data_IF_949521504670
#
_entry.id   IF_949521504670
#
_cell.length_a   1.000
_cell.length_b   1.000
_cell.length_c   1.000
_cell.angle_alpha   90.00
_cell.angle_beta   90.00
_cell.angle_gamma   90.00
#
_symmetry.space_group_name_H-M   'P 1'
#
loop_
_entity.id
_entity.type
_entity.pdbx_description
1 polymer ?
#
# COMPACT_ATOMS: atom_id res chain seq x y z
N UNK A 1 12.06 -2.02 -40.64
CA UNK A 1 12.75 -2.29 -39.37
C UNK A 1 11.21 -2.85 -38.22
N UNK A 2 10.67 -3.90 -38.65
CA UNK A 2 9.35 -5.29 -38.21
C UNK A 2 9.94 -5.06 -36.66
N UNK A 3 9.01 -4.54 -35.83
CA UNK A 3 9.22 -4.61 -34.10
C UNK A 3 8.80 -6.57 -34.04
N UNK A 4 10.07 -6.66 -33.41
CA UNK A 4 9.83 -8.22 -32.53
C UNK A 4 9.36 -7.87 -31.86
N UNK A 5 7.97 -8.33 -31.68
CA UNK A 5 7.07 -8.14 -30.57
C UNK A 5 7.72 -9.43 -29.21
N UNK A 6 7.82 -10.59 -30.32
CA UNK A 6 8.41 -11.82 -28.55
C UNK A 6 9.60 -11.00 -28.27
N UNK A 7 11.06 -10.07 -28.38
CA UNK A 7 11.60 -9.85 -27.83
C UNK A 7 11.30 -8.86 -27.41
N UNK A 8 10.67 -7.94 -27.21
CA UNK A 8 10.11 -6.70 -27.19
C UNK A 8 8.97 -6.90 -25.21
N UNK A 9 8.43 -8.01 -25.61
CA UNK A 9 7.81 -9.33 -24.31
C UNK A 9 8.54 -9.31 -23.44
N UNK A 10 9.82 -10.24 -24.04
CA UNK A 10 10.90 -10.65 -23.43
C UNK A 10 11.55 -9.22 -22.49
N UNK A 11 12.16 -8.50 -23.47
CA UNK A 11 12.40 -7.07 -22.62
C UNK A 11 11.72 -6.61 -21.26
N UNK A 12 10.10 -6.30 -21.61
CA UNK A 12 9.46 -5.87 -20.57
C UNK A 12 9.33 -6.37 -19.92
N UNK A 13 9.43 -8.10 -19.74
CA UNK A 13 9.50 -8.62 -18.76
C UNK A 13 10.32 -8.70 -17.50
N UNK A 14 11.14 -8.75 -18.24
CA UNK A 14 12.77 -8.32 -17.70
C UNK A 14 12.52 -7.20 -16.82
N UNK A 15 12.25 -6.33 -17.14
CA UNK A 15 12.25 -4.63 -17.39
C UNK A 15 10.94 -4.88 -15.84
N UNK A 16 9.87 -5.52 -15.91
CA UNK A 16 9.20 -5.60 -15.09
C UNK A 16 9.50 -6.21 -14.04
N UNK A 17 10.39 -7.37 -14.25
CA UNK A 17 10.81 -8.10 -12.80
C UNK A 17 11.54 -7.33 -12.46
N UNK A 18 12.57 -6.33 -12.53
CA UNK A 18 13.24 -6.11 -11.79
C UNK A 18 12.59 -4.79 -11.02
N UNK A 19 11.29 -3.73 -11.27
CA UNK A 19 10.74 -3.21 -11.28
C UNK A 19 10.31 -3.29 -9.78
N UNK A 20 9.60 -4.96 -10.15
CA UNK A 20 8.83 -5.48 -9.07
C UNK A 20 9.35 -5.83 -7.92
N UNK A 21 10.42 -6.30 -8.22
CA UNK A 21 11.18 -6.90 -6.66
C UNK A 21 12.48 -5.68 -6.26
N UNK A 22 12.55 -4.49 -7.31
CA UNK A 22 13.72 -3.93 -6.55
C UNK A 22 13.06 -2.63 -5.80
N UNK A 23 11.38 -2.53 -6.02
CA UNK A 23 10.75 -1.54 -5.67
C UNK A 23 10.28 -2.52 -4.32
N UNK A 24 9.83 -3.52 -4.62
CA UNK A 24 9.14 -4.01 -3.53
C UNK A 24 9.92 -4.48 -2.37
N UNK A 25 11.22 -4.84 -2.45
CA UNK A 25 12.17 -4.66 -1.56
C UNK A 25 12.13 -3.66 -0.58
N UNK A 26 12.30 -2.33 -0.72
CA UNK A 26 12.96 -0.93 0.17
C UNK A 26 11.28 -0.81 1.47
N UNK A 27 10.34 -1.44 0.86
CA UNK A 27 9.67 -1.25 1.81
C UNK A 27 9.85 -2.04 2.63
N UNK A 28 9.54 -3.68 2.61
CA UNK A 28 10.02 -4.18 3.98
C UNK A 28 11.12 -4.26 4.56
N UNK A 29 12.65 -4.18 3.75
CA UNK A 29 13.89 -3.61 4.85
C UNK A 29 13.79 -2.67 5.29
N UNK A 30 12.96 -1.30 5.23
CA UNK A 30 13.03 -0.03 6.33
C UNK A 30 12.01 -0.64 7.14
N UNK A 31 10.79 -1.34 7.07
CA UNK A 31 10.18 -1.73 8.51
C UNK A 31 10.82 -2.62 8.99
N UNK A 32 11.22 -3.60 8.51
CA UNK A 32 12.09 -4.58 9.46
C UNK A 32 13.26 -3.79 9.98
N UNK A 33 14.33 -3.01 9.37
CA UNK A 33 14.97 -2.40 9.96
C UNK A 33 14.66 -1.78 11.29
N UNK A 34 13.62 -0.37 11.24
CA UNK A 34 13.02 -0.20 11.73
C UNK A 34 12.51 -0.83 13.12
N UNK A 35 11.66 -2.27 13.05
CA UNK A 35 11.54 -3.07 14.28
C UNK A 35 12.63 -3.15 14.74
N UNK A 36 13.57 -3.88 14.27
CA UNK A 36 14.59 -4.55 14.81
C UNK A 36 15.71 -3.02 15.32
N UNK A 37 15.46 -1.75 15.33
CA UNK A 37 16.00 -0.91 15.75
C UNK A 37 15.42 -0.41 17.68
N UNK A 38 13.83 -0.89 17.03
CA UNK A 38 13.27 -0.77 18.05
C UNK A 38 13.08 -1.55 19.59
N UNK A 39 13.71 -3.08 19.05
CA UNK A 39 13.52 -4.00 19.33
C UNK A 39 15.24 -4.05 20.42
N UNK A 40 15.97 -3.51 19.94
CA UNK A 40 17.32 -3.24 20.18
C UNK A 40 17.46 -2.09 21.49
N UNK A 41 16.28 -1.35 21.01
CA UNK A 41 16.26 -0.27 22.27
C UNK A 41 15.24 -0.86 23.47
N UNK A 42 14.68 -1.60 23.27
CA UNK A 42 13.67 -2.23 24.29
C UNK A 42 14.73 -3.42 24.70
N UNK A 43 15.56 -4.08 24.15
CA UNK A 43 15.95 -4.99 25.37
C UNK A 43 17.05 -4.87 26.01
N UNK A 44 17.51 -3.45 25.47
CA UNK A 44 18.86 -2.44 26.48
C UNK A 44 18.03 -2.20 27.42
N UNK A 45 17.04 -1.94 27.66
CA UNK A 45 15.84 -1.47 28.73
C UNK A 45 15.38 -2.62 29.84
N UNK A 46 15.78 -3.69 29.06
CA UNK A 46 14.78 -4.88 29.79
C UNK A 46 15.74 -6.14 29.02
N UNK A 47 17.08 -6.46 29.49
CA UNK A 47 17.66 -7.54 28.98
C UNK A 47 16.77 -9.18 29.39
N UNK A 48 16.41 -9.20 30.62
CA UNK A 48 15.66 -10.47 31.19
C UNK A 48 14.58 -10.59 30.11
N UNK A 49 13.88 -9.41 29.07
CA UNK A 49 12.71 -10.03 28.45
C UNK A 49 13.36 -9.88 26.94
N UNK A 50 14.25 -9.87 26.55
CA UNK A 50 15.36 -10.37 25.56
C UNK A 50 13.97 -11.67 24.50
N UNK A 51 14.25 -13.18 25.04
CA UNK A 51 13.51 -13.79 24.07
C UNK A 51 11.96 -13.82 23.81
N UNK A 52 11.43 -12.70 24.45
CA UNK A 52 10.11 -12.09 24.29
C UNK A 52 9.77 -11.43 23.58
N UNK A 53 10.73 -10.03 23.58
CA UNK A 53 10.90 -9.13 22.84
C UNK A 53 11.56 -9.86 21.19
N UNK A 54 11.98 -10.77 21.20
CA UNK A 54 12.52 -11.00 19.79
C UNK A 54 12.11 -12.27 19.42
N UNK A 55 10.64 -12.52 19.66
CA UNK A 55 9.87 -13.50 19.03
C UNK A 55 8.85 -12.26 18.52
N UNK A 56 8.43 -11.31 19.23
CA UNK A 56 7.68 -10.55 18.39
C UNK A 56 7.87 -9.48 17.47
N UNK A 57 9.62 -8.76 17.60
CA UNK A 57 9.93 -8.39 16.80
C UNK A 57 9.94 -9.32 15.13
N UNK A 58 9.96 -11.16 15.73
CA UNK A 58 10.13 -11.75 14.10
C UNK A 58 8.11 -11.76 13.97
N UNK A 59 7.57 -11.76 14.48
CA UNK A 59 6.61 -12.16 13.81
C UNK A 59 6.18 -10.62 13.59
N UNK A 60 6.27 -9.21 13.32
CA UNK A 60 6.28 -8.04 13.05
C UNK A 60 7.48 -7.95 12.07
N UNK A 61 8.61 -8.79 11.90
CA UNK A 61 9.28 -8.49 10.42
C UNK A 61 8.87 -9.48 9.27
N UNK A 62 8.53 -10.48 10.16
CA UNK A 62 7.85 -11.75 8.48
C UNK A 62 6.34 -11.32 7.96
N UNK A 63 5.42 -9.83 8.64
CA UNK A 63 4.42 -9.39 8.40
C UNK A 63 4.90 -8.69 7.00
N UNK A 64 5.89 -7.81 7.46
CA UNK A 64 6.68 -6.13 6.77
C UNK A 64 6.73 -7.27 5.45
N UNK A 65 7.73 -8.35 5.83
CA UNK A 65 8.43 -8.80 4.45
C UNK A 65 7.19 -9.55 3.45
N UNK A 66 5.78 -9.97 3.67
CA UNK A 66 4.73 -10.44 3.10
C UNK A 66 5.07 -9.68 2.16
N UNK A 67 4.44 -8.06 1.85
CA UNK A 67 4.85 -7.10 0.65
C UNK A 67 5.52 -7.42 -0.40
N UNK A 68 6.69 -7.65 0.26
CA UNK A 68 8.35 -8.16 -0.65
C UNK A 68 7.85 -9.56 -0.73
N UNK A 69 7.44 -10.22 -0.42
CA UNK A 69 7.30 -11.50 -1.56
C UNK A 69 6.05 -11.62 -2.34
N UNK A 70 5.55 -10.80 -2.07
CA UNK A 70 4.18 -10.50 -3.56
C UNK A 70 5.19 -9.91 -4.62
N UNK A 71 5.72 -9.01 -4.03
CA UNK A 71 6.76 -8.26 -5.41
C UNK A 71 7.95 -9.97 -5.96
N UNK A 72 8.27 -10.42 -4.92
CA UNK A 72 8.92 -11.75 -5.40
C UNK A 72 8.33 -12.65 -6.57
N UNK A 73 6.70 -13.03 -6.02
CA UNK A 73 5.91 -13.78 -6.66
C UNK A 73 5.83 -13.12 -7.93
N UNK A 74 5.45 -11.47 -8.51
CA UNK A 74 5.43 -11.15 -9.07
C UNK A 74 6.43 -11.53 -10.42
N UNK A 75 7.85 -10.38 -9.70
CA UNK A 75 9.25 -11.08 -10.80
C UNK A 75 9.57 -12.06 -11.12
N UNK A 76 9.09 -13.48 -10.80
CA UNK A 76 9.11 -14.97 -10.70
C UNK A 76 8.47 -15.13 -11.75
N UNK A 77 7.14 -14.58 -11.45
CA UNK A 77 5.84 -15.01 -12.71
C UNK A 77 6.27 -14.43 -13.83
N UNK A 78 7.03 -13.29 -14.07
CA UNK A 78 7.54 -12.28 -15.43
C UNK A 78 8.53 -13.14 -15.18
N UNK A 79 9.72 -13.15 -15.04
CA UNK A 79 10.77 -14.05 -15.40
C UNK A 79 10.30 -15.63 -16.49
N UNK A 80 9.58 -16.47 -15.46
CA UNK A 80 9.60 -17.59 -16.39
C UNK A 80 8.22 -18.12 -16.64
N UNK A 81 7.20 -17.06 -16.78
CA UNK A 81 5.97 -17.19 -18.10
C UNK A 81 5.97 -17.10 -18.91
N UNK A 82 5.42 -18.04 -20.08
CA UNK A 82 6.14 -17.83 -21.40
C UNK A 82 4.39 -16.68 -21.71
N UNK A 83 4.82 -15.41 -22.22
CA UNK A 83 3.91 -14.26 -22.19
C UNK A 83 3.13 -14.74 -23.87
N UNK A 84 1.67 -14.01 -24.57
CA UNK A 84 1.31 -14.02 -25.34
C UNK A 84 2.04 -12.79 -26.62
N UNK A 85 2.60 -12.89 -27.60
CA UNK A 85 2.69 -12.36 -28.35
C UNK A 85 1.82 -11.71 -29.77
N UNK A 86 1.09 -11.88 -29.16
CA UNK A 86 -0.13 -11.69 -30.73
C UNK A 86 -0.42 -10.03 -30.89
N UNK A 87 -0.02 -9.35 -29.97
CA UNK A 87 0.18 -8.03 -29.95
C UNK A 87 1.02 -6.63 -28.99
N UNK A 88 1.02 -5.84 -29.70
CA UNK A 88 2.32 -4.87 -29.07
C UNK A 88 1.62 -4.31 -27.69
N UNK A 89 0.35 -4.51 -27.14
CA UNK A 89 -0.25 -4.13 -26.18
C UNK A 89 0.77 -4.98 -24.79
N UNK A 90 0.70 -6.68 -25.32
CA UNK A 90 1.46 -7.61 -24.37
C UNK A 90 2.97 -6.92 -23.93
N UNK A 91 3.42 -5.88 -24.97
CA UNK A 91 5.11 -5.25 -24.19
C UNK A 91 4.54 -4.34 -22.87
N UNK A 92 3.21 -3.75 -22.73
CA UNK A 92 3.23 -2.53 -21.71
C UNK A 92 2.70 -3.24 -20.32
N UNK A 93 2.01 -5.05 -20.58
CA UNK A 93 0.97 -5.22 -19.77
C UNK A 93 2.30 -6.20 -18.36
N UNK A 94 3.42 -6.48 -18.71
CA UNK A 94 4.24 -7.07 -17.54
C UNK A 94 5.20 -5.67 -16.89
N UNK A 95 5.48 -4.40 -17.85
CA UNK A 95 5.97 -2.92 -16.94
C UNK A 95 4.94 -2.63 -16.36
N UNK A 96 3.89 -2.98 -16.48
CA UNK A 96 2.47 -2.22 -15.74
C UNK A 96 2.44 -3.25 -14.29
N UNK A 97 2.62 -4.47 -14.47
CA UNK A 97 2.09 -5.52 -13.56
C UNK A 97 3.71 -5.30 -12.33
N UNK A 98 4.95 -5.37 -13.11
CA UNK A 98 5.75 -4.80 -12.30
C UNK A 98 5.86 -3.34 -11.31
N UNK A 99 5.32 -2.64 -12.19
CA UNK A 99 5.41 -1.34 -11.24
C UNK A 99 3.62 -1.42 -10.54
N UNK A 100 2.82 -2.22 -10.70
CA UNK A 100 2.27 -1.78 -9.58
C UNK A 100 2.32 -2.72 -8.43
N UNK A 101 3.21 -3.93 -8.26
CA UNK A 101 3.04 -4.60 -7.17
C UNK A 101 4.22 -3.99 -6.51
N UNK A 102 5.51 -3.24 -7.39
CA UNK A 102 6.68 -2.58 -6.57
C UNK A 102 6.85 -1.51 -6.03
N UNK A 103 5.50 -0.49 -6.54
CA UNK A 103 5.00 0.54 -5.69
C UNK A 103 3.99 0.31 -4.57
N UNK A 104 2.94 -0.52 -4.82
CA UNK A 104 2.30 -1.31 -3.48
C UNK A 104 3.14 -1.78 -2.26
N UNK A 105 4.15 -2.63 -2.76
CA UNK A 105 4.90 -2.99 -1.29
C UNK A 105 5.49 -2.20 -0.11
N UNK A 106 6.00 -0.87 -1.16
CA UNK A 106 6.53 0.09 -0.36
C UNK A 106 5.87 0.62 0.75
N UNK A 107 4.36 1.39 0.74
CA UNK A 107 3.61 1.69 1.54
C UNK A 107 3.73 0.85 2.83
N UNK A 108 3.21 -0.28 2.72
CA UNK A 108 2.27 -1.42 3.23
C UNK A 108 4.06 -2.22 4.26
N UNK A 109 4.90 -2.47 3.70
CA UNK A 109 6.35 -2.76 4.27
C UNK A 109 6.52 -2.08 5.30
N UNK A 110 6.80 -0.65 4.87
CA UNK A 110 7.43 0.13 6.14
C UNK A 110 6.23 0.15 6.99
N UNK A 111 5.23 0.61 6.68
CA UNK A 111 3.77 0.98 7.34
C UNK A 111 3.90 -0.49 8.72
N UNK A 112 3.68 -1.67 8.35
CA UNK A 112 3.73 -2.52 9.13
C UNK A 112 5.03 -2.61 10.25
N UNK A 113 6.10 -2.22 9.68
CA UNK A 113 6.82 -1.89 10.67
C UNK A 113 7.00 -0.89 12.17
N UNK A 114 6.14 -0.06 12.25
CA UNK A 114 5.79 0.74 13.25
C UNK A 114 5.18 -0.36 14.13
N UNK A 115 3.64 -0.68 14.23
CA UNK A 115 3.48 -1.31 15.08
C UNK A 115 4.39 -2.47 15.69
N UNK A 116 4.94 -3.11 15.06
CA UNK A 116 5.51 -4.18 15.17
C UNK A 116 6.66 -3.42 16.15
N UNK A 117 7.75 -2.37 15.60
CA UNK A 117 8.85 -1.53 16.46
C UNK A 117 7.87 -1.25 17.83
N UNK A 118 6.53 -0.67 17.60
CA UNK A 118 5.96 -0.05 19.05
C UNK A 118 5.43 -1.04 19.79
N UNK A 119 5.05 -2.46 19.34
CA UNK A 119 5.14 -3.71 20.07
C UNK A 119 6.43 -3.64 20.68
N UNK A 120 7.60 -4.25 20.25
CA UNK A 120 8.64 -4.15 20.91
C UNK A 120 8.61 -3.64 22.50
N UNK A 121 8.76 -1.73 22.11
CA UNK A 121 8.91 -1.26 23.17
C UNK A 121 7.93 -1.30 24.16
N UNK A 122 6.61 -1.65 23.58
CA UNK A 122 5.56 -1.92 24.31
C UNK A 122 5.65 -3.20 25.51
N UNK A 123 6.02 -3.80 24.96
CA UNK A 123 6.54 -5.52 25.83
C UNK A 123 7.52 -5.13 26.99
N UNK A 124 8.54 -4.55 26.72
CA UNK A 124 10.01 -3.85 27.74
C UNK A 124 9.29 -2.82 28.44
N UNK A 125 7.72 -2.37 27.95
CA UNK A 125 7.18 -1.48 29.29
C UNK A 125 6.58 -1.95 30.27
N UNK A 126 5.88 -2.58 29.63
CA UNK A 126 4.61 -3.47 30.20
C UNK A 126 4.65 -5.08 29.80
N UNK A 127 5.24 -5.96 30.40
CA UNK A 127 5.52 -7.53 29.91
C UNK A 127 3.84 -7.99 29.85
N UNK A 128 3.31 -7.96 31.26
CA UNK A 128 1.85 -8.63 31.49
C UNK A 128 0.79 -8.05 29.91
N UNK A 129 0.96 -6.97 28.75
CA UNK A 129 0.09 -6.87 28.02
C UNK A 129 0.65 -7.65 26.76
N UNK A 130 1.58 -8.20 27.14
CA UNK A 130 2.30 -8.46 25.69
C UNK A 130 1.61 -9.45 24.50
N UNK A 131 0.82 -10.24 25.16
CA UNK A 131 -0.41 -11.52 24.07
C UNK A 131 -0.78 -10.39 23.76
N UNK A 132 -1.86 -9.07 24.17
CA UNK A 132 -2.91 -8.16 23.60
C UNK A 132 -2.03 -7.19 22.98
N UNK A 133 -0.78 -6.71 23.03
CA UNK A 133 -0.09 -6.29 21.77
C UNK A 133 0.21 -6.96 20.66
N UNK A 134 0.83 -7.47 20.78
CA UNK A 134 1.19 -9.26 20.02
C UNK A 134 -0.57 -9.06 19.28
N UNK A 135 -1.31 -9.60 19.50
CA UNK A 135 -2.77 -8.80 18.86
C UNK A 135 -2.90 -8.23 18.04
N UNK A 136 -2.72 -6.73 18.75
CA UNK A 136 -2.83 -5.37 18.37
C UNK A 136 -2.12 -4.99 17.35
N UNK A 137 -0.79 -5.42 16.99
CA UNK A 137 0.27 -5.35 16.21
C UNK A 137 -0.49 -6.29 14.57
N UNK A 138 -1.14 -7.05 14.95
CA UNK A 138 -1.20 -8.20 14.14
C UNK A 138 -2.50 -7.89 13.19
N UNK A 139 -3.63 -7.15 14.45
CA UNK A 139 -4.61 -6.42 13.51
C UNK A 139 -4.10 -5.29 12.94
N UNK A 140 -3.58 -4.10 13.46
CA UNK A 140 -3.27 -3.24 12.97
C UNK A 140 -2.00 -3.25 11.93
N UNK A 141 -1.14 -4.42 11.44
CA UNK A 141 -0.37 -4.83 10.29
C UNK A 141 -1.32 -5.25 9.05
N UNK A 142 -2.04 -6.22 9.90
CA UNK A 142 -2.86 -6.63 8.92
C UNK A 142 -4.02 -5.79 7.92
N UNK A 143 -4.55 -4.79 8.35
CA UNK A 143 -4.92 -3.65 7.95
C UNK A 143 -3.95 -3.25 7.24
N UNK A 144 -2.57 -3.07 7.42
CA UNK A 144 -1.73 -2.08 6.54
C UNK A 144 -1.30 -2.68 5.52
N UNK A 145 -1.34 -4.15 4.97
CA UNK A 145 -1.19 -5.43 4.25
C UNK A 145 -1.98 -4.78 2.70
N UNK A 146 -3.25 -4.42 3.46
CA UNK A 146 -4.49 -4.25 1.90
C UNK A 146 -3.83 -3.61 1.07
N UNK A 147 -3.21 -2.53 0.85
CA UNK A 147 -2.80 -2.06 -0.52
C UNK A 147 -1.87 -2.79 -1.47
N UNK A 148 -1.16 -3.58 -0.49
CA UNK A 148 -0.11 -4.44 -1.52
C UNK A 148 -0.82 -4.98 -2.22
N UNK A 149 -2.10 -5.77 -1.45
CA UNK A 149 -2.83 -6.98 -1.49
C UNK A 149 -3.83 -6.37 -3.15
N UNK A 150 -4.27 -5.24 -2.69
CA UNK A 150 -4.73 -4.01 -4.38
C UNK A 150 -3.78 -4.60 -5.03
N UNK A 151 -2.85 -4.11 -5.31
CA UNK A 151 -1.78 -4.06 -6.24
C UNK A 151 -1.32 -5.41 -6.55
N UNK A 152 -1.01 -6.64 -5.90
CA UNK A 152 -1.22 -7.28 -6.07
C UNK A 152 -2.24 -8.18 -7.03
N UNK A 153 -3.06 -8.32 -6.55
CA UNK A 153 -5.08 -7.99 -7.72
C UNK A 153 -4.80 -7.39 -8.81
N UNK A 154 -4.73 -6.40 -8.90
CA UNK A 154 -4.13 -5.77 -10.13
C UNK A 154 -2.86 -6.23 -10.96
N UNK A 155 -2.05 -6.88 -10.18
CA UNK A 155 -1.12 -7.58 -11.18
C UNK A 155 -1.57 -8.79 -11.80
N UNK A 156 -2.31 -9.30 -10.92
CA UNK A 156 -2.40 -10.57 -11.58
C UNK A 156 -3.50 -10.78 -12.75
N UNK A 157 -4.38 -9.28 -12.59
CA UNK A 157 -5.19 -9.24 -13.52
C UNK A 157 -4.73 -8.90 -15.03
N UNK A 158 -3.88 -7.80 -14.71
CA UNK A 158 -2.91 -7.11 -15.70
C UNK A 158 -2.41 -8.56 -16.53
N UNK A 159 -1.43 -9.31 -16.12
CA UNK A 159 -0.68 -10.84 -16.44
C UNK A 159 -1.99 -11.69 -16.88
N UNK A 160 -2.71 -11.89 -16.57
CA UNK A 160 -3.77 -12.77 -16.85
C UNK A 160 -5.18 -12.75 -17.44
N UNK A 161 -5.22 -11.43 -17.79
CA UNK A 161 -6.20 -10.85 -18.81
C UNK A 161 -5.64 -10.73 -20.27
N UNK A 162 -6.20 -11.43 -21.22
CA UNK A 162 -5.86 -10.94 -22.92
C UNK A 162 -6.30 -9.70 -23.76
N UNK A 163 -5.25 -8.70 -23.53
CA UNK A 163 -5.56 -7.54 -24.15
C UNK A 163 -5.76 -7.63 -25.82
N UNK A 164 -5.21 -8.93 -26.28
CA UNK A 164 -4.82 -8.78 -27.56
C UNK A 164 -6.14 -8.73 -28.78
N UNK A 165 -7.22 -8.74 -28.47
CA UNK A 165 -8.20 -8.01 -29.15
C UNK A 165 -8.88 -6.58 -28.99
N UNK A 166 -8.18 -5.61 -28.07
CA UNK A 166 -8.13 -4.44 -28.06
C UNK A 166 -7.30 -3.72 -28.75
N UNK A 167 -7.81 -2.46 -29.28
CA UNK A 167 -6.77 -1.65 -30.19
C UNK A 167 -5.71 -1.13 -29.56
N UNK A 168 -4.21 -1.19 -30.20
CA UNK A 168 -3.35 -0.66 -29.57
C UNK A 168 -3.00 0.78 -29.11
N UNK A 169 -3.48 1.59 -29.51
CA UNK A 169 -4.30 3.25 -29.36
C UNK A 169 -5.20 3.01 -29.22
N UNK A 170 -5.57 3.50 -28.04
CA UNK A 170 -4.70 4.24 -26.52
C UNK A 170 -4.68 3.54 -25.80
N UNK A 171 -5.12 1.90 -26.14
CA UNK A 171 -4.93 0.69 -24.89
C UNK A 171 -3.97 0.87 -24.02
N UNK A 172 -2.59 0.97 -24.30
CA UNK A 172 -1.40 0.62 -23.88
C UNK A 172 -1.08 1.82 -22.81
N UNK A 173 -1.30 2.54 -23.01
CA UNK A 173 -1.45 3.86 -21.95
C UNK A 173 -2.57 3.78 -20.54
N UNK A 174 -3.79 2.90 -20.91
CA UNK A 174 -4.33 2.44 -19.83
C UNK A 174 -3.96 1.29 -19.17
N UNK A 175 -3.44 0.95 -19.79
CA UNK A 175 -2.55 -0.65 -19.38
C UNK A 175 -1.55 0.07 -17.99
N UNK A 176 -0.95 1.03 -18.62
CA UNK A 176 0.42 1.40 -18.19
C UNK A 176 -0.17 2.16 -17.01
N UNK A 177 -1.42 2.98 -16.79
CA UNK A 177 -2.04 4.06 -16.02
C UNK A 177 -2.47 2.90 -14.97
N UNK A 178 -3.28 2.04 -15.29
CA UNK A 178 -3.68 1.06 -14.29
C UNK A 178 -2.67 0.28 -12.99
N UNK A 179 -1.60 0.26 -13.69
CA UNK A 179 -0.70 -0.03 -12.89
C UNK A 179 -0.80 0.73 -11.90
N UNK A 180 -0.20 2.03 -11.96
CA UNK A 180 0.38 3.37 -11.56
C UNK A 180 -0.51 3.74 -10.88
N UNK A 181 -1.66 3.80 -10.89
CA UNK A 181 -2.70 4.24 -10.19
C UNK A 181 -3.03 3.38 -8.87
N UNK A 182 -3.35 1.89 -8.95
CA UNK A 182 -2.95 0.66 -7.80
C UNK A 182 -1.73 0.61 -7.10
N UNK A 183 -0.66 1.00 -7.74
CA UNK A 183 0.43 1.07 -6.98
C UNK A 183 0.88 1.97 -6.41
N UNK A 184 1.44 3.32 -6.82
CA UNK A 184 1.42 4.81 -6.14
C UNK A 184 0.41 4.70 -5.05
N UNK A 185 -1.17 4.66 -5.34
CA UNK A 185 -1.82 5.03 -4.14
C UNK A 185 -2.34 4.02 -3.29
N UNK A 186 -1.44 3.14 -3.42
CA UNK A 186 -1.06 2.41 -2.17
C UNK A 186 0.12 2.89 -0.98
N UNK A 187 0.69 3.51 -1.68
CA UNK A 187 1.88 3.86 -1.08
C UNK A 187 1.30 4.42 0.84
N UNK A 188 0.86 5.59 0.42
CA UNK A 188 0.08 6.81 1.47
C UNK A 188 -0.80 6.06 2.50
N UNK A 189 -1.54 4.93 1.98
CA UNK A 189 -2.43 4.27 2.88
C UNK A 189 -1.81 3.22 3.74
N UNK A 190 -0.84 2.58 3.49
CA UNK A 190 0.10 1.63 3.76
C UNK A 190 1.08 2.23 4.82
N UNK A 191 1.30 3.43 4.75
CA UNK A 191 2.29 4.27 5.62
C UNK A 191 1.38 4.95 7.00
N UNK A 192 0.06 5.41 6.48
CA UNK A 192 -0.47 6.04 7.21
C UNK A 192 -1.16 4.97 7.87
N UNK A 193 -1.70 3.66 7.48
CA UNK A 193 -2.00 2.89 8.66
C UNK A 193 -1.22 2.45 9.44
N UNK A 194 0.03 2.45 8.95
CA UNK A 194 1.31 1.54 10.17
C UNK A 194 1.30 2.82 11.32
N UNK A 195 0.98 4.18 11.22
CA UNK A 195 1.71 5.07 12.14
C UNK A 195 0.90 4.80 12.88
N UNK A 196 -1.18 4.69 12.51
CA UNK A 196 -1.77 4.63 13.59
C UNK A 196 -1.93 3.09 14.26
N UNK A 197 -1.25 2.53 13.98
CA UNK A 197 -1.68 1.02 14.25
C UNK A 197 -0.41 0.64 15.61
N UNK A 198 0.77 1.60 15.30
CA UNK A 198 2.07 1.88 16.26
C UNK A 198 1.67 2.74 17.17
N UNK A 199 0.79 3.61 17.32
CA UNK A 199 0.15 4.63 17.87
C UNK A 199 -0.89 3.86 18.82
N UNK A 200 -1.63 2.56 18.31
CA UNK A 200 -2.68 1.73 19.44
C UNK A 200 -1.59 1.28 20.19
N UNK A 201 -0.44 0.64 19.86
CA UNK A 201 0.38 -0.42 20.29
C UNK A 201 1.08 0.61 21.66
N UNK A 202 1.80 1.41 21.22
CA UNK A 202 2.30 2.69 22.32
C UNK A 202 0.85 2.88 23.37
N UNK A 203 -0.06 3.16 23.02
CA UNK A 203 -1.30 3.29 23.47
C UNK A 203 -1.86 2.63 24.60
N UNK A 204 -1.84 1.22 23.77
CA UNK A 204 -1.61 0.06 24.98
C UNK A 204 -0.82 -0.36 25.95
N UNK A 205 0.09 -0.33 25.54
CA UNK A 205 1.42 0.08 26.41
C UNK A 205 1.32 0.81 27.94
N UNK A 206 1.13 1.92 27.06
CA UNK A 206 1.19 2.81 28.45
C UNK A 206 -0.64 2.90 29.20
N UNK A 207 -1.48 2.72 28.81
CA UNK A 207 -2.96 2.41 29.22
C UNK A 207 -3.49 1.20 28.85
N UNK A 208 -3.31 0.15 29.54
CA UNK A 208 -3.76 -1.34 29.00
C UNK A 208 -5.49 -1.45 29.43
N UNK A 209 -6.14 -0.52 30.35
CA UNK A 209 -7.04 -0.28 30.58
C UNK A 209 -8.07 -0.05 29.23
N UNK A 210 -7.67 1.31 28.37
CA UNK A 210 -7.96 1.90 27.17
C UNK A 210 -7.85 0.98 26.00
N UNK A 211 -7.38 0.00 26.05
CA UNK A 211 -7.15 -0.82 24.65
C UNK A 211 -8.49 -1.05 23.65
N UNK A 212 -9.36 -1.89 24.41
CA UNK A 212 -10.50 -1.96 23.24
C UNK A 212 -11.33 -0.42 22.76
N UNK A 213 -10.92 0.49 23.08
CA UNK A 213 -11.18 1.98 22.48
C UNK A 213 -10.10 2.48 22.02
N UNK A 214 -8.96 2.00 21.99
CA UNK A 214 -7.77 2.76 21.19
C UNK A 214 -8.44 1.65 19.65
N UNK A 215 -7.92 0.52 20.48
CA UNK A 215 -8.16 -0.45 19.17
C UNK A 215 -9.21 -0.04 18.09
N UNK A 216 -10.62 0.08 18.54
CA UNK A 216 -11.68 -0.22 17.77
C UNK A 216 -11.23 1.70 17.05
N UNK A 217 -10.85 2.38 17.17
CA UNK A 217 -10.37 3.95 16.96
C UNK A 217 -9.21 3.83 15.81
N UNK A 218 -8.45 3.03 16.44
CA UNK A 218 -7.35 2.59 15.67
C UNK A 218 -7.94 2.26 14.18
N UNK A 219 -9.07 1.12 14.56
CA UNK A 219 -9.49 0.67 12.60
C UNK A 219 -10.31 1.62 12.26
N UNK A 220 -11.16 2.56 13.07
CA UNK A 220 -11.83 3.30 11.99
C UNK A 220 -10.40 4.56 11.53
N UNK A 221 -9.76 5.02 11.96
CA UNK A 221 -8.83 5.73 11.49
C UNK A 221 -7.82 5.02 9.93
N UNK A 222 -7.77 3.92 10.34
CA UNK A 222 -7.14 3.56 9.26
C UNK A 222 -8.08 3.18 8.02
N UNK A 223 -9.62 2.65 8.64
CA UNK A 223 -10.94 2.53 7.29
C UNK A 223 -10.41 3.66 6.49
N UNK A 224 -10.12 4.93 7.02
CA UNK A 224 -10.78 6.49 6.15
C UNK A 224 -9.18 6.22 5.53
N UNK A 225 -7.75 5.82 6.16
CA UNK A 225 -6.62 5.91 5.46
C UNK A 225 -6.89 5.29 4.51
N UNK A 226 -7.22 3.95 4.11
CA UNK A 226 -7.31 3.02 3.07
C UNK A 226 -8.19 3.38 2.17
N UNK A 227 -8.95 4.38 1.73
CA UNK A 227 -9.96 5.13 1.03
C UNK A 227 -9.19 5.67 -0.18
N UNK A 228 -7.82 6.14 -0.18
CA UNK A 228 -7.23 6.52 -1.03
C UNK A 228 -6.45 5.58 -1.94
N UNK A 229 -6.13 4.27 -1.32
CA UNK A 229 -5.83 2.48 -2.14
C UNK A 229 -7.03 2.39 -3.02
N UNK A 230 -8.25 2.53 -2.31
CA UNK A 230 -9.27 2.16 -3.13
C UNK A 230 -9.88 3.11 -4.47
N UNK A 231 -9.36 4.62 -4.55
CA UNK A 231 -9.74 5.15 -5.56
C UNK A 231 -8.57 4.75 -6.38
N UNK A 232 -7.38 4.40 -6.04
CA UNK A 232 -6.41 3.68 -7.19
C UNK A 232 -6.88 2.72 -7.85
N UNK A 233 -7.36 2.09 -7.06
CA UNK A 233 -7.86 0.17 -7.55
C UNK A 233 -9.20 0.39 -8.40
N UNK A 234 -9.62 1.57 -8.03
CA UNK A 234 -11.31 1.79 -8.71
C UNK A 234 -10.85 2.17 -10.06
N UNK A 235 -9.95 2.99 -10.30
CA UNK A 235 -9.49 3.79 -11.22
C UNK A 235 -8.33 3.03 -12.07
N UNK A 236 -7.35 2.08 -11.64
CA UNK A 236 -7.00 0.84 -12.66
C UNK A 236 -8.30 0.06 -12.89
N UNK A 237 -9.34 -0.88 -12.19
CA UNK A 237 -10.38 -1.37 -12.89
C UNK A 237 -10.92 -0.95 -13.89
N UNK A 238 -11.14 0.30 -14.19
CA UNK A 238 -11.98 1.35 -14.88
C UNK A 238 -11.14 1.25 -16.29
N UNK A 239 -9.33 1.80 -16.00
CA UNK A 239 -9.00 1.35 -17.01
C UNK A 239 -8.48 0.01 -17.62
N UNK A 240 -8.74 -0.90 -17.08
CA UNK A 240 -8.56 -2.20 -17.43
C UNK A 240 -9.67 -2.59 -18.63
N UNK A 241 -11.38 -2.00 -17.51
CA UNK A 241 -12.17 -2.76 -18.48
C UNK A 241 -12.85 -2.33 -19.10
N UNK A 242 -12.91 -0.71 -19.27
CA UNK A 242 -13.09 -0.07 -20.04
C UNK A 242 -12.53 -0.09 -21.93
N UNK A 243 -13.41 -0.57 -22.75
CA UNK A 243 -13.33 -0.27 -24.20
C UNK A 243 -13.05 0.79 -24.62
N UNK A 244 -12.07 1.01 -25.16
CA UNK A 244 -11.32 2.45 -25.71
C UNK A 244 -11.59 2.35 -27.33
N UNK A 245 -12.03 3.19 -28.54
CA UNK A 245 -12.21 3.06 -29.69
C UNK A 245 -10.69 3.33 -30.44
N UNK A 246 -10.64 3.14 -31.23
CA UNK A 246 -9.26 3.21 -31.79
C UNK A 246 -8.98 4.15 -32.13
N UNK A 247 -7.90 5.24 -31.78
CA UNK A 247 -7.29 6.53 -32.34
C UNK A 247 -5.69 6.40 -32.32
N UNK A 248 -5.76 7.57 -33.23
CA UNK A 248 -3.88 7.61 -33.68
C UNK A 248 -3.58 8.92 -32.59
N UNK A 249 -4.74 9.48 -32.18
CA UNK A 249 -4.20 10.62 -31.15
C UNK A 249 -3.42 10.26 -30.02
N UNK A 250 -2.12 10.53 -30.43
CA UNK A 250 -1.85 10.55 -28.69
C UNK A 250 -2.26 11.01 -27.42
N UNK A 251 -2.71 12.34 -27.36
CA UNK A 251 -3.61 13.15 -26.49
C UNK A 251 -4.59 12.30 -25.85
N UNK A 252 -5.36 11.13 -26.68
CA UNK A 252 -6.23 10.18 -25.89
C UNK A 252 -5.60 9.49 -25.11
N UNK A 253 -4.49 8.78 -25.54
CA UNK A 253 -3.42 8.12 -25.08
C UNK A 253 -2.85 8.71 -23.92
N UNK A 254 -2.30 9.47 -23.67
CA UNK A 254 -1.53 10.40 -22.77
C UNK A 254 -2.55 10.56 -21.80
N UNK A 255 -3.89 10.88 -22.34
CA UNK A 255 -4.61 11.65 -21.26
C UNK A 255 -5.74 9.86 -20.30
N UNK A 256 -5.35 8.82 -20.75
CA UNK A 256 -5.40 7.35 -19.98
C UNK A 256 -4.34 7.46 -19.07
N UNK A 257 -3.00 7.16 -19.26
CA UNK A 257 -1.86 7.61 -18.34
C UNK A 257 -1.75 8.56 -17.37
N UNK A 258 -2.22 10.02 -17.73
CA UNK A 258 -2.35 10.69 -17.31
C UNK A 258 -4.09 10.47 -15.88
N UNK A 259 -4.55 10.04 -16.61
CA UNK A 259 -6.12 9.60 -15.25
C UNK A 259 -5.19 8.16 -14.35
N UNK A 260 -4.67 7.33 -14.56
CA UNK A 260 -3.72 6.71 -13.36
C UNK A 260 -2.43 7.80 -13.04
N UNK A 261 -1.87 8.20 -13.42
CA UNK A 261 -0.53 9.03 -12.49
C UNK A 261 -1.38 10.26 -11.50
N UNK A 262 -2.64 10.49 -11.89
CA UNK A 262 -3.42 11.74 -11.37
C UNK A 262 -3.78 10.99 -9.91
N UNK A 263 -4.43 9.55 -9.85
CA UNK A 263 -5.20 9.13 -8.89
C UNK A 263 -3.56 8.32 -7.97
N UNK A 264 -2.67 8.12 -8.71
CA UNK A 264 -1.56 7.38 -7.84
C UNK A 264 -1.36 8.18 -7.24
N UNK A 265 -0.92 9.35 -7.89
CA UNK A 265 0.08 10.28 -7.11
C UNK A 265 -0.36 11.30 -5.83
N UNK A 266 -1.30 11.41 -6.14
CA UNK A 266 -2.66 12.35 -5.72
C UNK A 266 -3.20 11.59 -4.27
N UNK A 267 -3.25 9.95 -3.99
CA UNK A 267 -3.28 9.36 -3.28
C UNK A 267 -2.58 9.36 -2.22
N UNK A 268 -0.70 9.69 -2.16
CA UNK A 268 -0.27 9.06 -1.30
C UNK A 268 -0.41 10.37 -0.55
N UNK A 269 -0.30 11.87 -0.58
CA UNK A 269 -0.37 12.35 0.24
C UNK A 269 -1.63 12.87 1.40
N UNK A 270 -3.15 12.68 1.41
CA UNK A 270 -4.18 12.25 1.99
C UNK A 270 -3.78 11.00 2.65
N UNK A 271 -3.29 9.94 2.10
CA UNK A 271 -3.06 8.53 2.72
C UNK A 271 -1.66 8.64 3.98
N UNK A 272 -0.84 9.52 4.24
CA UNK A 272 -0.22 9.81 4.95
C UNK A 272 -1.38 10.81 5.47
N UNK A 273 -1.35 11.63 5.56
CA UNK A 273 -2.30 12.83 6.00
C UNK A 273 -3.06 12.04 7.60
N UNK A 274 -4.02 11.60 6.73
CA UNK A 274 -5.11 10.65 7.50
C UNK A 274 -5.07 9.84 8.39
N UNK A 275 -3.70 9.19 8.07
CA UNK A 275 -2.77 8.80 9.24
C UNK A 275 -2.39 9.08 10.15
N UNK A 276 -1.92 10.80 10.23
CA UNK A 276 -1.15 11.24 11.00
C UNK A 276 -2.11 11.84 12.10
N UNK A 277 -3.65 12.03 11.33
CA UNK A 277 -4.51 12.67 12.25
C UNK A 277 -5.20 11.51 13.07
N UNK A 278 -5.34 10.34 12.77
CA UNK A 278 -5.53 8.94 13.20
C UNK A 278 -4.60 8.41 14.26
N UNK A 279 -3.40 8.85 13.84
CA UNK A 279 -2.16 7.93 15.18
C UNK A 279 -2.72 9.46 16.74
N UNK A 280 -2.76 10.62 16.15
CA UNK A 280 -2.65 11.39 17.28
C UNK A 280 -4.08 11.10 17.64
N UNK A 281 -5.20 11.04 17.10
CA UNK A 281 -6.34 11.18 17.83
C UNK A 281 -6.23 9.18 18.95
N UNK A 282 -5.75 8.72 18.15
CA UNK A 282 -5.29 7.33 18.94
C UNK A 282 -4.73 7.51 20.37
N UNK A 283 -3.53 8.22 19.96
CA UNK A 283 -2.59 8.26 21.21
C UNK A 283 -3.15 9.29 22.35
N UNK A 284 -4.26 10.10 21.81
CA UNK A 284 -5.23 11.63 22.67
C UNK A 284 -6.17 10.12 23.47
N UNK A 285 -7.10 9.57 22.85
CA UNK A 285 -7.65 8.57 23.34
C UNK A 285 -6.99 8.13 24.22
N UNK A 286 -6.22 7.39 24.10
CA UNK A 286 -5.19 6.57 25.76
C UNK A 286 -5.58 7.24 26.63
N UNK A 287 -4.93 8.37 26.44
CA UNK A 287 -4.67 9.07 28.14
C UNK A 287 -5.90 9.25 28.17
N UNK A 288 -7.08 9.98 27.39
CA UNK A 288 -8.39 10.54 28.32
C UNK A 288 -9.46 10.02 27.02
N UNK A 289 -9.75 8.62 27.57
CA UNK A 289 -11.07 7.90 27.25
C UNK A 289 -12.44 8.85 27.28
N UNK A 290 -12.19 9.63 28.25
CA UNK A 290 -13.27 10.17 28.67
C UNK A 290 -14.14 10.84 27.36
N UNK A 291 -12.86 11.46 26.53
CA UNK A 291 -12.97 12.58 25.22
C UNK A 291 -13.23 11.96 24.10
N UNK A 292 -13.45 11.04 24.21
CA UNK A 292 -13.33 10.01 22.58
C UNK A 292 -13.85 10.79 21.83
N UNK A 293 -15.28 10.98 21.77
CA UNK A 293 -16.51 11.15 21.06
C UNK A 293 -15.96 12.59 20.42
N UNK A 294 -15.25 14.03 21.32
CA UNK A 294 -15.14 14.59 20.63
C UNK A 294 -13.47 14.47 20.08
N UNK A 295 -12.57 13.93 20.27
CA UNK A 295 -11.32 13.90 19.90
C UNK A 295 -11.67 13.02 18.29
N UNK A 296 -12.25 11.98 18.50
CA UNK A 296 -13.14 11.08 17.44
C UNK A 296 -13.52 11.99 16.11
N UNK A 297 -14.26 12.98 16.28
CA UNK A 297 -14.99 13.83 15.60
C UNK A 297 -13.73 14.73 15.19
N UNK A 298 -13.19 15.48 15.82
CA UNK A 298 -12.02 16.34 15.24
C UNK A 298 -10.89 15.08 14.30
N UNK A 299 -10.95 14.19 14.79
CA UNK A 299 -10.02 13.36 14.00
C UNK A 299 -10.50 13.06 12.16
N UNK A 300 -12.40 12.71 12.20
CA UNK A 300 -12.79 12.38 11.00
C UNK A 300 -13.01 13.94 10.36
N UNK A 301 -13.12 15.01 11.11
CA UNK A 301 -12.97 16.01 10.24
C UNK A 301 -11.81 16.60 9.32
N UNK A 302 -10.33 16.40 10.41
CA UNK A 302 -9.20 16.85 9.76
C UNK A 302 -8.88 15.27 8.82
N UNK A 303 -9.50 14.46 9.00
CA UNK A 303 -9.20 13.26 7.82
C UNK A 303 -10.08 13.71 6.92
N UNK A 304 -11.18 14.18 6.34
CA UNK A 304 -12.15 14.93 5.79
C UNK A 304 -11.37 15.76 4.85
N UNK A 305 -10.87 16.82 5.86
CA UNK A 305 -10.33 18.08 4.81
C UNK A 305 -8.94 17.33 4.71
N UNK A 306 -8.32 16.48 5.12
CA UNK A 306 -6.58 16.05 4.36
C UNK A 306 -7.29 15.19 2.78
N UNK A 307 -8.40 14.66 2.58
CA UNK A 307 -8.76 13.76 2.01
C UNK A 307 -9.21 14.60 0.59
N UNK A 308 -9.22 16.03 0.59
CA UNK A 308 -10.27 16.63 -0.45
C UNK A 308 -9.02 16.64 -1.23
N UNK A 309 -8.04 16.81 -1.62
CA UNK A 309 -6.93 16.59 -2.90
C UNK A 309 -6.75 15.18 -3.64
N UNK A 310 -6.97 14.19 -2.65
CA UNK A 310 -7.46 12.77 -2.95
C UNK A 310 -8.52 12.76 -4.05
N UNK A 311 -9.71 13.65 -3.66
CA UNK A 311 -11.17 13.45 -4.73
C UNK A 311 -10.84 14.58 -5.47
N UNK A 312 -10.02 15.35 -5.70
CA UNK A 312 -9.30 16.16 -6.95
C UNK A 312 -9.25 15.82 -7.40
N UNK A 313 -7.93 14.39 -7.17
CA UNK A 313 -7.05 13.63 -8.00
C UNK A 313 -8.47 13.01 -8.70
N UNK A 314 -9.12 12.44 -8.12
CA UNK A 314 -10.12 11.10 -8.64
C UNK A 314 -10.74 12.00 -9.61
N UNK A 315 -11.47 13.21 -9.60
CA UNK A 315 -12.23 14.18 -10.48
C UNK A 315 -11.49 13.89 -11.21
N UNK A 316 -9.91 14.46 -11.62
CA UNK A 316 -9.35 14.62 -13.04
C UNK A 316 -9.24 13.48 -13.01
N UNK A 317 -9.16 12.37 -12.71
CA UNK A 317 -8.64 10.92 -13.42
C UNK A 317 -9.94 10.56 -14.02
N UNK A 318 -11.33 11.05 -13.33
CA UNK A 318 -12.39 10.49 -14.27
C UNK A 318 -12.84 11.68 -15.14
N UNK A 319 -12.43 13.27 -15.12
CA UNK A 319 -12.51 13.56 -16.49
C UNK A 319 -11.62 13.34 -17.53
N UNK A 320 -10.24 12.64 -17.28
CA UNK A 320 -9.34 12.49 -18.22
C UNK A 320 -10.26 10.93 -18.76
N UNK A 321 -10.71 10.37 -18.45
CA UNK A 321 -11.03 8.73 -18.71
C UNK A 321 -12.82 9.18 -19.77
N UNK A 322 -13.15 9.92 -18.94
CA UNK A 322 -14.97 9.72 -19.66
C UNK A 322 -15.02 11.11 -20.10
N UNK A 323 -14.06 12.25 -20.33
CA UNK A 323 -14.79 13.48 -20.84
C UNK A 323 -13.95 13.74 -22.13
N UNK A 324 -12.65 13.49 -21.78
CA UNK A 324 -11.21 13.90 -22.61
C UNK A 324 -11.32 12.40 -23.72
#
# INVERSE_FOLDING_TARGET
MTIDIETWVKVAAFTGSGLAMGLGAIGAAIGEGYTAAYANSAISRSPNLSGEIFKSMLVGQAIAESASIFALVIAMLLLFSDFSSQSCLMIMVPISAGLAMGFGAIGSGVGSGFPAGAACMGIARQPAMSAKLTTNMLIGSAVCQTPAIFALVTSFILLFTNFSSSPVSPTWAAILGAGLASGLGAIGSGLGGGFVAGASCEGIARQPNSATTVTNVMLLGQAVTQTTAIYGLLISFILMFKTFAPTDSIAAAVALLGAGLSIGIGAIGPGIGEGLAAQSAVGAIAKNQKATPDITRVMLVGQAVSESTGIYSLVISLVLIFVI
#
